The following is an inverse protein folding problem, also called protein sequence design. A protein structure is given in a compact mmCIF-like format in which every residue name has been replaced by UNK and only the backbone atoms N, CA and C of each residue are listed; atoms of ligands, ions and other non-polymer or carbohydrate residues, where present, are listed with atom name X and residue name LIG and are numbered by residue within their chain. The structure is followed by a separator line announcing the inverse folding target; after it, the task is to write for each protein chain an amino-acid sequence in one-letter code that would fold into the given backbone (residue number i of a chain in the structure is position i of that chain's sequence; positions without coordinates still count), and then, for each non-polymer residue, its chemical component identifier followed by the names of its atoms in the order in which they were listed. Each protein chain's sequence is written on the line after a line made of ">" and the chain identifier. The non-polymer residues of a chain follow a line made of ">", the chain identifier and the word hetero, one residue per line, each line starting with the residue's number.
data_IF_875124746889
#
_entry.id   IF_875124746889
#
_cell.length_a   1.000
_cell.length_b   1.000
_cell.length_c   1.000
_cell.angle_alpha   90.00
_cell.angle_beta   90.00
_cell.angle_gamma   90.00
#
_symmetry.space_group_name_H-M   'P 1'
#
loop_
_entity.id
_entity.type
_entity.pdbx_description
1 polymer ?
#
# COMPACT_ATOMS: atom_id res chain seq x y z
N UNK A 1 14.98 33.68 16.33
CA UNK A 1 14.36 32.58 17.43
C UNK A 1 14.29 31.34 16.53
N UNK A 2 15.16 31.13 15.80
CA UNK A 2 14.91 30.04 14.81
C UNK A 2 15.60 28.83 14.31
N UNK A 3 16.20 28.58 15.36
CA UNK A 3 17.14 27.40 15.18
C UNK A 3 16.64 26.01 15.82
N UNK A 4 15.51 25.70 15.93
CA UNK A 4 14.97 24.77 17.22
C UNK A 4 14.37 23.42 16.32
N UNK A 5 14.24 23.84 14.84
CA UNK A 5 13.71 23.43 14.40
C UNK A 5 14.36 22.43 13.25
N UNK A 6 15.60 22.70 13.23
CA UNK A 6 16.27 21.86 12.19
C UNK A 6 16.85 20.70 13.05
N UNK A 7 17.13 20.94 13.93
CA UNK A 7 17.89 20.49 15.38
C UNK A 7 17.02 18.68 15.40
N UNK A 8 16.08 19.01 15.91
CA UNK A 8 14.67 18.76 15.80
C UNK A 8 14.71 16.81 14.98
N UNK A 9 14.63 17.76 13.38
CA UNK A 9 14.51 17.17 12.54
C UNK A 9 16.00 16.31 12.15
N UNK A 10 17.17 16.81 12.55
CA UNK A 10 18.14 16.05 12.21
C UNK A 10 18.30 14.99 13.35
N UNK A 11 17.96 14.88 14.60
CA UNK A 11 18.24 13.67 15.30
C UNK A 11 17.01 13.18 15.28
N UNK A 12 15.42 12.85 14.69
CA UNK A 12 15.15 12.03 14.25
C UNK A 12 15.82 11.07 12.99
N UNK A 13 16.78 11.45 12.53
CA UNK A 13 17.38 10.58 11.58
C UNK A 13 18.72 10.14 11.58
N UNK A 14 18.82 10.36 12.88
CA UNK A 14 19.87 10.19 13.29
C UNK A 14 19.65 8.40 13.95
N UNK A 15 18.60 9.04 14.75
CA UNK A 15 18.20 7.43 15.40
C UNK A 15 17.51 6.36 14.41
N UNK A 16 16.76 6.82 13.11
CA UNK A 16 16.66 5.92 12.43
C UNK A 16 17.48 4.86 11.32
N UNK A 17 18.92 5.58 11.43
CA UNK A 17 20.18 5.37 10.74
C UNK A 17 20.48 4.41 11.68
N UNK A 18 20.31 4.38 13.33
CA UNK A 18 20.89 3.57 14.40
C UNK A 18 20.28 1.93 14.49
N UNK A 19 18.96 2.53 14.12
CA UNK A 19 17.90 1.20 14.56
C UNK A 19 18.47 0.48 12.98
N UNK A 20 18.81 0.42 12.20
CA UNK A 20 18.99 -0.45 10.35
C UNK A 20 20.15 -0.94 10.15
N UNK A 21 20.97 -0.66 11.47
CA UNK A 21 22.64 -1.17 11.17
C UNK A 21 22.94 -2.34 11.44
N UNK A 22 22.26 -3.13 12.16
CA UNK A 22 22.60 -4.24 13.81
C UNK A 22 22.19 -4.82 13.26
N UNK A 23 21.64 -5.83 12.06
CA UNK A 23 20.80 -7.05 11.86
C UNK A 23 21.84 -7.52 10.76
N UNK A 24 22.99 -8.10 10.68
CA UNK A 24 23.57 -9.02 9.68
C UNK A 24 24.89 -10.00 10.29
N UNK A 25 25.19 -10.82 10.37
CA UNK A 25 25.71 -12.05 10.93
C UNK A 25 25.54 -12.62 12.39
N UNK A 26 24.76 -13.49 12.26
CA UNK A 26 25.37 -14.97 13.49
C UNK A 26 24.12 -16.34 12.78
N UNK A 27 24.87 -17.04 12.47
CA UNK A 27 24.66 -18.74 11.89
C UNK A 27 24.67 -19.16 13.62
N UNK A 28 23.92 -19.89 13.90
CA UNK A 28 24.31 -20.98 14.78
C UNK A 28 22.79 -21.86 14.84
N UNK A 29 23.03 -23.02 14.39
CA UNK A 29 21.84 -24.58 15.08
C UNK A 29 21.70 -24.68 16.33
N UNK A 30 20.49 -24.58 17.20
CA UNK A 30 20.26 -25.81 18.17
C UNK A 30 19.11 -25.48 18.49
N UNK A 31 18.08 -26.48 18.40
CA UNK A 31 16.63 -27.09 19.03
C UNK A 31 16.07 -26.29 20.30
N UNK A 32 14.92 -27.39 20.14
CA UNK A 32 13.51 -26.39 20.24
C UNK A 32 12.97 -26.47 21.94
N UNK A 33 12.20 -25.24 22.39
CA UNK A 33 11.55 -25.51 23.69
C UNK A 33 10.45 -24.88 23.59
N UNK A 34 9.32 -25.93 24.00
CA UNK A 34 7.71 -26.04 24.13
C UNK A 34 7.37 -25.06 25.04
N UNK A 35 6.03 -24.74 25.01
CA UNK A 35 5.01 -23.86 25.93
C UNK A 35 5.22 -22.33 25.40
N UNK A 36 4.60 -21.33 25.57
CA UNK A 36 2.69 -21.94 25.57
C UNK A 36 1.42 -21.32 24.25
N UNK A 37 0.71 -22.69 24.29
CA UNK A 37 -0.10 -21.81 23.43
C UNK A 37 -1.10 -20.74 24.12
N UNK A 38 -1.04 -19.49 23.45
CA UNK A 38 -1.80 -18.45 23.35
C UNK A 38 -2.89 -19.01 22.12
N UNK A 39 -4.23 -19.39 22.11
CA UNK A 39 -5.21 -19.76 21.31
C UNK A 39 -5.73 -18.36 20.60
N UNK A 40 -4.59 -18.85 19.30
CA UNK A 40 -4.73 -17.84 18.20
C UNK A 40 -6.25 -18.19 17.61
N UNK A 41 -7.45 -17.73 17.57
CA UNK A 41 -7.99 -17.92 16.81
C UNK A 41 -8.11 -19.01 15.48
N UNK A 42 -8.31 -19.40 14.79
CA UNK A 42 -7.81 -20.45 13.68
C UNK A 42 -8.31 -19.46 12.71
N UNK A 43 -6.90 -18.63 12.30
CA UNK A 43 -6.76 -17.43 11.19
C UNK A 43 -7.46 -18.30 9.84
N UNK A 44 -8.22 -18.70 9.17
CA UNK A 44 -8.41 -18.91 7.91
C UNK A 44 -7.05 -18.61 7.13
N UNK A 45 -6.17 -20.25 6.75
CA UNK A 45 -5.24 -20.52 6.69
C UNK A 45 -4.96 -20.08 4.90
N UNK A 46 -5.05 -18.30 4.98
CA UNK A 46 -5.03 -17.68 3.66
C UNK A 46 -3.50 -18.24 2.93
N UNK A 47 -3.72 -18.78 1.65
CA UNK A 47 -2.14 -18.90 0.83
C UNK A 47 -1.21 -17.93 1.45
N UNK A 48 0.10 -18.16 1.07
CA UNK A 48 1.33 -17.13 1.80
C UNK A 48 0.90 -16.26 0.53
N UNK A 49 1.42 -14.96 0.47
CA UNK A 49 1.37 -13.94 -0.35
C UNK A 49 1.95 -14.46 -1.58
N UNK A 50 2.75 -14.92 -1.47
CA UNK A 50 3.56 -15.18 -2.58
C UNK A 50 2.89 -16.67 -3.30
N UNK A 51 2.01 -16.93 -3.04
CA UNK A 51 1.66 -18.49 -3.90
C UNK A 51 -0.05 -17.71 -4.60
N UNK A 52 -0.49 -16.23 -4.51
CA UNK A 52 -1.45 -15.87 -4.47
C UNK A 52 -1.17 -15.43 -6.44
N UNK A 53 -2.24 -15.30 -7.09
CA UNK A 53 -2.10 -15.02 -8.47
C UNK A 53 -2.26 -13.36 -8.02
N UNK A 54 -1.07 -13.17 -9.39
CA UNK A 54 -0.80 -11.77 -9.29
C UNK A 54 -0.76 -11.29 -10.85
N UNK A 55 -1.79 -10.01 -10.85
CA UNK A 55 -1.47 -9.19 -12.17
C UNK A 55 -0.75 -7.80 -11.92
N UNK A 56 -0.08 -8.03 -12.84
CA UNK A 56 0.67 -6.47 -13.21
C UNK A 56 0.18 -5.79 -14.48
N UNK A 57 -0.21 -4.45 -14.09
CA UNK A 57 -0.52 -3.35 -15.03
C UNK A 57 0.47 -2.40 -15.20
N UNK A 58 0.43 -1.61 -16.67
CA UNK A 58 0.94 -0.47 -16.82
C UNK A 58 0.29 0.53 -16.35
N UNK A 59 0.65 1.30 -15.80
CA UNK A 59 -0.03 2.99 -15.44
C UNK A 59 0.58 3.84 -15.96
N UNK A 60 -0.04 5.01 -16.85
CA UNK A 60 0.69 6.41 -16.93
C UNK A 60 1.01 7.04 -16.27
N UNK A 61 1.85 8.01 -15.70
CA UNK A 61 2.85 8.56 -14.86
C UNK A 61 1.50 9.53 -13.87
N UNK A 62 0.63 10.04 -14.56
CA UNK A 62 -0.25 10.80 -13.75
C UNK A 62 -0.79 9.90 -13.23
N UNK A 63 -1.57 9.17 -13.83
CA UNK A 63 -2.24 8.04 -12.98
C UNK A 63 -1.98 7.43 -11.75
N UNK A 64 -0.35 7.05 -12.00
CA UNK A 64 0.39 6.70 -10.73
C UNK A 64 0.75 7.38 -9.62
N UNK A 65 0.93 8.68 -9.96
CA UNK A 65 1.13 9.18 -9.50
C UNK A 65 -0.13 10.09 -8.35
N UNK A 66 -1.55 10.01 -8.72
CA UNK A 66 -2.63 10.41 -8.61
C UNK A 66 -3.00 9.14 -7.17
N UNK A 67 -2.82 7.99 -8.09
CA UNK A 67 -2.67 6.86 -6.87
C UNK A 67 -1.95 6.62 -5.44
N UNK A 68 -0.68 7.36 -6.01
CA UNK A 68 -0.02 7.74 -5.20
C UNK A 68 -0.34 8.73 -3.65
N UNK A 69 -1.09 9.98 -4.17
CA UNK A 69 -1.51 11.20 -3.72
C UNK A 69 -2.63 10.84 -2.37
N UNK A 70 -3.62 10.02 -3.60
CA UNK A 70 -4.57 9.19 -2.71
C UNK A 70 -4.39 8.45 -1.84
N UNK A 71 -3.73 7.47 -1.92
CA UNK A 71 -2.65 6.91 -1.05
C UNK A 71 -2.67 7.52 0.00
N UNK A 72 -1.36 8.33 0.32
CA UNK A 72 -1.02 9.08 1.45
C UNK A 72 -1.90 9.98 1.96
N UNK A 73 -3.22 10.03 1.46
CA UNK A 73 -4.42 11.10 2.37
C UNK A 73 -5.14 9.84 2.69
N UNK A 74 -5.49 8.92 2.42
CA UNK A 74 -6.20 7.63 3.20
C UNK A 74 -5.08 7.11 4.36
N UNK A 75 -4.28 7.33 4.12
CA UNK A 75 -3.06 6.94 5.46
C UNK A 75 -2.81 7.52 6.43
N UNK A 76 -2.70 9.30 5.86
CA UNK A 76 -2.59 10.03 7.01
C UNK A 76 -4.19 10.43 7.57
N UNK A 77 -5.15 9.84 6.84
CA UNK A 77 -6.39 10.55 7.63
C UNK A 77 -6.96 9.02 8.83
N UNK A 78 -6.39 7.47 8.43
CA UNK A 78 -6.53 6.84 9.00
C UNK A 78 -5.55 7.03 10.60
N UNK A 79 -4.42 7.38 10.45
CA UNK A 79 -3.51 7.36 11.63
C UNK A 79 -4.42 8.98 12.39
N UNK A 80 -4.62 9.78 11.62
CA UNK A 80 -5.63 10.50 12.70
C UNK A 80 -6.45 10.37 13.02
N UNK A 81 -7.62 9.76 12.56
CA UNK A 81 -8.93 9.49 13.37
C UNK A 81 -8.97 8.09 14.19
N UNK A 82 -7.73 7.06 13.97
CA UNK A 82 -7.96 5.63 14.46
C UNK A 82 -6.61 5.31 15.04
N UNK A 83 -6.08 6.14 14.56
CA UNK A 83 -4.23 5.43 15.15
C UNK A 83 -3.85 4.53 14.39
N UNK A 84 -4.21 3.83 13.13
CA UNK A 84 -3.83 2.72 12.17
C UNK A 84 -2.98 3.13 11.08
N UNK A 85 -2.02 2.98 11.22
CA UNK A 85 -0.94 2.39 10.20
C UNK A 85 -1.20 1.41 9.05
N UNK A 86 -1.45 1.36 7.74
CA UNK A 86 -2.15 0.26 7.37
C UNK A 86 -0.95 -0.12 6.28
N UNK A 87 -0.92 -1.48 6.49
CA UNK A 87 0.72 -1.87 5.33
C UNK A 87 0.30 -1.74 4.12
N UNK A 88 1.39 -1.07 3.29
CA UNK A 88 0.98 -0.59 2.16
C UNK A 88 0.46 -1.77 0.89
N UNK A 89 1.50 -2.82 0.90
CA UNK A 89 1.06 -4.17 -0.35
C UNK A 89 -0.10 -5.03 0.28
N UNK A 90 -0.42 -5.47 1.88
CA UNK A 90 -1.33 -6.15 2.36
C UNK A 90 -2.60 -5.45 2.09
N UNK A 91 -2.90 -4.06 2.65
CA UNK A 91 -4.09 -3.77 3.32
C UNK A 91 -4.73 -2.87 1.87
N UNK A 92 -3.87 -1.40 1.72
CA UNK A 92 -3.88 -0.19 0.97
C UNK A 92 -4.46 -0.70 -0.41
N UNK A 93 -3.18 -1.21 -1.15
CA UNK A 93 -3.70 -1.74 -2.07
C UNK A 93 -4.93 -2.69 -3.29
N UNK A 94 -5.14 -3.54 -2.41
CA UNK A 94 -6.48 -3.95 -2.40
C UNK A 94 -7.07 -3.68 -1.81
N UNK A 95 -7.47 -2.58 -0.90
CA UNK A 95 -8.45 -1.72 -0.52
C UNK A 95 -8.90 -0.66 -1.34
N UNK A 96 -7.92 0.05 -2.01
CA UNK A 96 -8.09 0.92 -3.14
C UNK A 96 -8.50 0.36 -4.62
N UNK A 97 -8.55 -0.88 -5.03
CA UNK A 97 -8.92 -1.76 -6.05
C UNK A 97 -9.83 -2.28 -5.68
N UNK A 98 -10.76 -2.73 -5.13
CA UNK A 98 -11.82 -3.14 -3.94
C UNK A 98 -12.50 -1.92 -4.17
N UNK A 99 -12.57 -0.79 -3.63
CA UNK A 99 -13.56 0.25 -3.61
C UNK A 99 -13.70 0.84 -4.69
N UNK A 100 -12.67 1.10 -5.98
CA UNK A 100 -13.09 1.45 -7.50
C UNK A 100 -13.48 0.50 -8.01
N UNK A 101 -13.07 -0.75 -7.72
CA UNK A 101 -14.31 -1.81 -8.28
C UNK A 101 -15.89 -1.42 -7.77
N UNK A 102 -16.08 -1.57 -6.52
CA UNK A 102 -17.28 -1.33 -5.89
C UNK A 102 -17.92 0.05 -6.46
N UNK A 103 -17.62 1.28 -6.97
CA UNK A 103 -17.61 2.68 -7.75
C UNK A 103 -18.20 1.88 -9.53
N UNK A 104 -17.31 0.84 -9.91
CA UNK A 104 -17.82 0.94 -11.54
C UNK A 104 -18.98 -0.13 -11.36
N UNK A 105 -19.24 -1.17 -9.84
CA UNK A 105 -21.00 -1.59 -10.16
C UNK A 105 -21.94 -0.98 -10.06
N UNK A 106 -21.34 0.33 -9.36
CA UNK A 106 -22.78 1.10 -9.15
C UNK A 106 -23.06 2.43 -10.29
N UNK A 107 -21.86 2.21 -11.24
CA UNK A 107 -22.08 2.96 -12.69
C UNK A 107 -22.72 2.52 -13.36
N UNK A 108 -23.61 3.12 -14.76
CA UNK A 108 -24.32 2.73 -15.80
C UNK A 108 -23.31 2.65 -16.83
N UNK A 109 -23.46 1.85 -18.04
CA UNK A 109 -22.44 1.87 -19.21
C UNK A 109 -22.53 3.09 -19.48
N UNK A 110 -23.06 4.41 -19.80
CA UNK A 110 -23.21 5.43 -20.18
C UNK A 110 -22.38 6.44 -19.10
N UNK A 111 -22.79 6.10 -17.83
CA UNK A 111 -21.69 6.77 -16.73
C UNK A 111 -20.21 6.55 -17.13
N UNK A 112 -20.03 5.10 -18.01
CA UNK A 112 -18.59 4.45 -17.63
C UNK A 112 -17.89 4.85 -18.91
N UNK A 113 -18.93 4.90 -20.42
CA UNK A 113 -18.63 5.10 -21.37
C UNK A 113 -18.07 6.96 -21.16
N UNK A 114 -18.73 8.10 -20.65
CA UNK A 114 -18.44 9.14 -21.00
C UNK A 114 -16.80 9.44 -19.43
N UNK A 115 -16.66 8.39 -18.41
CA UNK A 115 -15.31 8.29 -18.02
C UNK A 115 -14.42 8.53 -18.76
N UNK A 116 -14.44 7.06 -19.86
CA UNK A 116 -13.74 6.71 -20.43
C UNK A 116 -13.36 7.01 -21.47
N UNK A 117 -14.07 8.34 -22.42
CA UNK A 117 -14.03 9.10 -22.89
C UNK A 117 -13.10 10.76 -22.94
N UNK A 118 -14.01 10.70 -21.48
CA UNK A 118 -13.57 12.13 -21.05
C UNK A 118 -11.97 12.15 -19.98
N UNK A 119 -11.44 11.08 -19.40
CA UNK A 119 -10.63 11.23 -18.37
C UNK A 119 -9.63 10.84 -19.37
N UNK A 120 -8.54 12.10 -19.53
CA UNK A 120 -7.77 12.22 -20.40
C UNK A 120 -6.26 11.45 -19.61
N UNK A 121 -6.62 10.68 -18.12
CA UNK A 121 -5.49 10.42 -17.12
C UNK A 121 -5.30 8.35 -18.01
N UNK A 122 -6.41 8.13 -18.84
CA UNK A 122 -6.53 6.98 -19.00
C UNK A 122 -5.20 6.81 -20.26
N UNK A 123 -4.72 5.37 -20.98
CA UNK A 123 -4.12 5.31 -22.07
C UNK A 123 -5.87 5.22 -23.37
N UNK A 124 -5.30 6.53 -23.99
CA UNK A 124 -6.46 6.20 -25.30
C UNK A 124 -6.33 4.96 -25.72
N UNK A 125 -8.02 4.60 -26.00
CA UNK A 125 -7.66 3.15 -26.85
C UNK A 125 -7.66 3.42 -28.00
N UNK A 126 -6.50 3.88 -28.92
CA UNK A 126 -6.07 4.38 -30.20
C UNK A 126 -6.66 3.65 -30.95
N UNK A 127 -7.52 4.73 -31.69
CA UNK A 127 -8.11 4.04 -32.96
C UNK A 127 -6.67 3.36 -33.86
N UNK A 128 -6.68 1.87 -33.40
CA UNK A 128 -5.80 0.89 -34.43
C UNK A 128 -6.45 0.93 -35.57
N UNK A 129 -6.68 2.23 -36.33
CA UNK A 129 -6.43 2.44 -37.77
C UNK A 129 -5.21 1.38 -38.45
N UNK A 130 -5.57 0.41 -38.72
CA UNK A 130 -4.29 -0.37 -39.86
C UNK A 130 -4.73 -0.03 -41.24
#
# INVERSE_FOLDING_TARGET
>A
MSEDRADRVSNRRKERRRSRGAEDDREEEDEPNDTEQTKQTPQATQAPVTDREHATFYLREDLRDELRRTRKQIELDLDIEYGVEPEKNRHIRPLMLYLGAKQLQDMDATEISDVLNTTDILDDLGNTEE
#
